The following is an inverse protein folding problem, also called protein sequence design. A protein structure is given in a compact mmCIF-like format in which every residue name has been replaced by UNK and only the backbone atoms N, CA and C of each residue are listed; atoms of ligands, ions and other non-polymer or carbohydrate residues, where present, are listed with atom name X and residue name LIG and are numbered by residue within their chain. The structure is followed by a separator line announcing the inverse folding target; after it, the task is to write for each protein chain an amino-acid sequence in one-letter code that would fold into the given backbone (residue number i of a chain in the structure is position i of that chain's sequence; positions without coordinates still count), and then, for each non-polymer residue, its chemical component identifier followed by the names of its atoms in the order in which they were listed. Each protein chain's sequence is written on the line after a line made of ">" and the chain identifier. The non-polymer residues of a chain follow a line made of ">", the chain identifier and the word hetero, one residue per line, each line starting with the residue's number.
data_IF_246951898316
#
_entry.id   IF_246951898316
#
_cell.length_a   1.000
_cell.length_b   1.000
_cell.length_c   1.000
_cell.angle_alpha   90.00
_cell.angle_beta   90.00
_cell.angle_gamma   90.00
#
_symmetry.space_group_name_H-M   'P 1'
#
loop_
_entity.id
_entity.type
_entity.pdbx_description
1 polymer ?
#
# COMPACT_ATOMS: atom_id res chain seq x y z
N UNK A 1 66.43 -2.85 -19.85
CA UNK A 1 66.71 -2.42 -18.67
C UNK A 1 64.94 -1.70 -18.51
N UNK A 2 64.20 -2.55 -17.98
CA UNK A 2 63.94 -2.91 -16.68
C UNK A 2 63.18 -1.71 -15.45
N UNK A 3 62.20 -1.72 -15.50
CA UNK A 3 61.51 -1.46 -14.23
C UNK A 3 61.30 0.07 -14.25
N UNK A 4 60.26 1.24 -13.23
CA UNK A 4 59.31 0.29 -12.33
C UNK A 4 58.31 1.11 -12.54
N UNK A 5 56.91 0.39 -11.91
CA UNK A 5 56.21 0.19 -10.82
C UNK A 5 55.69 2.05 -10.30
N UNK A 6 54.22 2.14 -10.20
CA UNK A 6 53.29 1.44 -9.52
C UNK A 6 52.61 2.31 -8.60
N UNK A 7 51.52 2.30 -9.10
CA UNK A 7 50.51 2.46 -7.59
C UNK A 7 49.35 2.39 -7.02
N UNK A 8 49.04 1.78 -6.58
CA UNK A 8 47.11 1.26 -6.45
C UNK A 8 46.45 1.84 -5.98
N UNK A 9 45.04 1.58 -6.08
CA UNK A 9 43.98 1.46 -4.96
C UNK A 9 42.98 3.12 -4.86
N UNK A 10 41.93 2.89 -5.17
CA UNK A 10 40.92 4.20 -4.81
C UNK A 10 39.65 2.84 -4.81
N UNK A 11 39.42 2.15 -3.88
CA UNK A 11 37.80 1.77 -3.39
C UNK A 11 37.04 2.47 -3.59
N UNK A 12 35.90 2.21 -3.92
CA UNK A 12 34.63 3.00 -3.75
C UNK A 12 33.25 3.03 -3.99
N UNK A 13 33.41 1.76 -3.46
CA UNK A 13 31.83 1.86 -2.63
C UNK A 13 30.43 1.48 -3.52
N UNK A 14 30.16 0.45 -3.76
CA UNK A 14 28.51 0.00 -4.09
C UNK A 14 27.46 0.97 -3.04
N UNK A 15 27.12 2.14 -2.84
CA UNK A 15 26.49 2.82 -2.39
C UNK A 15 25.22 2.47 -2.66
N UNK A 16 24.70 1.24 -3.27
CA UNK A 16 23.20 1.43 -3.82
C UNK A 16 22.68 2.44 -2.36
N UNK A 17 22.34 3.25 -1.99
CA UNK A 17 21.84 4.21 -1.17
C UNK A 17 20.23 4.32 -1.54
N UNK A 18 19.61 3.32 -1.26
CA UNK A 18 18.18 3.07 -1.81
C UNK A 18 17.63 4.07 -1.11
N UNK A 19 17.92 5.67 -1.94
CA UNK A 19 17.01 6.65 -1.36
C UNK A 19 15.19 6.00 -0.67
N UNK A 20 15.00 6.48 0.24
CA UNK A 20 12.92 5.83 0.38
C UNK A 20 12.55 6.65 -0.31
N UNK A 21 12.65 8.32 -0.31
CA UNK A 21 11.68 9.08 -0.96
C UNK A 21 12.25 8.50 -2.65
N UNK A 22 12.92 8.05 -3.44
CA UNK A 22 13.30 7.76 -5.21
C UNK A 22 12.46 6.12 -5.26
N UNK A 23 12.32 5.56 -3.96
CA UNK A 23 12.01 4.42 -4.32
C UNK A 23 10.29 4.56 -3.95
N UNK A 24 9.67 5.70 -3.29
CA UNK A 24 8.18 6.30 -3.13
C UNK A 24 7.92 6.90 -4.59
N UNK A 25 8.43 7.53 -5.38
CA UNK A 25 8.80 8.24 -6.52
C UNK A 25 8.34 7.19 -7.56
N UNK A 26 8.96 6.18 -7.68
CA UNK A 26 9.09 4.70 -8.50
C UNK A 26 7.50 4.53 -8.28
N UNK A 27 7.52 4.12 -7.18
CA UNK A 27 6.43 3.28 -6.76
C UNK A 27 5.01 3.65 -7.61
N UNK A 28 4.79 5.27 -7.38
CA UNK A 28 3.61 6.02 -7.68
C UNK A 28 3.56 6.02 -9.05
N UNK A 29 4.79 5.57 -9.54
CA UNK A 29 4.29 5.48 -11.44
C UNK A 29 4.47 4.34 -11.86
N UNK A 30 4.07 2.66 -11.29
CA UNK A 30 3.82 1.75 -11.43
C UNK A 30 2.34 2.04 -11.80
N UNK A 31 1.62 1.61 -12.71
CA UNK A 31 -0.04 1.53 -12.26
C UNK A 31 0.19 0.13 -11.91
N UNK A 32 -0.75 0.19 -10.48
CA UNK A 32 -0.96 -1.19 -9.79
C UNK A 32 -1.77 -2.18 -11.23
N UNK A 33 -2.00 -1.66 -12.25
CA UNK A 33 -3.01 -2.39 -13.12
C UNK A 33 -2.00 -3.52 -13.66
N UNK A 34 -1.05 -3.60 -13.85
CA UNK A 34 0.10 -4.14 -14.78
C UNK A 34 0.74 -5.03 -13.87
N UNK A 35 0.32 -5.17 -12.72
CA UNK A 35 1.04 -6.51 -11.91
C UNK A 35 0.29 -7.99 -12.22
N UNK A 36 0.39 -8.12 -13.45
CA UNK A 36 -0.11 -9.68 -14.20
C UNK A 36 1.21 -10.84 -13.88
N UNK A 37 2.38 -11.10 -13.24
CA UNK A 37 3.33 -11.82 -13.22
C UNK A 37 3.59 -12.20 -11.67
N UNK A 38 3.42 -13.44 -11.49
CA UNK A 38 3.32 -13.84 -10.18
C UNK A 38 4.68 -13.06 -9.24
N UNK A 39 6.20 -13.31 -9.87
CA UNK A 39 7.08 -12.49 -9.38
C UNK A 39 6.92 -11.52 -9.07
N UNK A 40 5.95 -10.24 -9.33
CA UNK A 40 6.30 -9.48 -8.99
C UNK A 40 5.07 -9.00 -8.18
N UNK A 41 4.22 -9.75 -7.72
CA UNK A 41 3.31 -10.03 -6.61
C UNK A 41 3.96 -10.73 -5.36
N UNK A 42 4.99 -11.13 -5.52
CA UNK A 42 5.67 -11.97 -4.16
C UNK A 42 6.28 -10.61 -3.88
N UNK A 43 7.08 -10.13 -4.58
CA UNK A 43 8.02 -8.74 -4.52
C UNK A 43 7.22 -7.82 -4.22
N UNK A 44 6.12 -7.37 -4.48
CA UNK A 44 5.13 -6.15 -3.82
C UNK A 44 4.59 -7.05 -2.14
N UNK A 45 4.53 -7.83 -2.45
CA UNK A 45 3.58 -8.40 -1.08
C UNK A 45 4.94 -8.22 0.17
N UNK A 46 5.68 -8.44 -0.18
CA UNK A 46 7.15 -8.88 0.95
C UNK A 46 7.50 -6.91 1.28
N UNK A 47 7.43 -6.22 0.36
CA UNK A 47 7.76 -4.71 0.29
C UNK A 47 6.58 -4.26 1.06
N UNK A 48 5.30 -4.51 0.39
CA UNK A 48 4.28 -3.40 1.36
C UNK A 48 3.94 -4.24 2.31
N UNK A 49 4.47 -5.17 3.09
CA UNK A 49 4.16 -5.98 4.25
C UNK A 49 5.26 -4.93 5.61
N UNK A 50 6.67 -4.55 4.55
CA UNK A 50 7.64 -4.09 5.34
C UNK A 50 6.82 -2.18 5.38
N UNK A 51 6.36 -1.52 4.66
CA UNK A 51 5.96 -0.55 4.52
C UNK A 51 4.72 -0.56 5.68
N UNK A 52 3.90 -1.29 5.96
CA UNK A 52 2.41 -1.14 6.76
C UNK A 52 3.11 -1.86 8.31
N UNK A 53 3.83 -2.37 8.08
CA UNK A 53 4.97 -2.61 9.69
C UNK A 53 5.51 -1.34 10.05
N UNK A 54 6.78 -0.87 9.32
CA UNK A 54 7.59 0.61 9.57
C UNK A 54 6.82 1.52 10.31
N UNK A 55 5.53 1.53 8.86
CA UNK A 55 4.80 2.78 8.92
C UNK A 55 3.07 2.60 9.13
N UNK A 56 2.49 1.53 10.20
CA UNK A 56 1.34 1.55 10.42
C UNK A 56 0.08 2.87 10.40
N UNK A 57 0.14 3.87 10.09
CA UNK A 57 -0.36 5.06 10.13
C UNK A 57 -0.27 5.51 8.27
N UNK A 58 0.45 4.58 7.30
CA UNK A 58 0.17 5.43 6.16
C UNK A 58 -0.66 4.18 5.10
N UNK A 59 -2.05 4.89 5.39
CA UNK A 59 -3.49 4.66 4.88
C UNK A 59 -2.98 3.89 3.14
N UNK A 60 -2.26 4.22 2.43
CA UNK A 60 -2.12 4.25 0.94
C UNK A 60 -1.27 3.09 0.75
N UNK A 61 -0.35 2.55 1.66
CA UNK A 61 0.24 1.27 2.35
C UNK A 61 -0.64 0.12 2.19
N UNK A 62 -1.69 0.55 3.50
CA UNK A 62 -2.62 -0.75 3.37
C UNK A 62 -3.59 -0.97 1.79
N UNK A 63 -4.13 0.21 1.50
CA UNK A 63 -4.54 0.04 0.16
C UNK A 63 -3.88 -0.42 -1.03
N UNK A 64 -2.66 -0.59 -0.80
CA UNK A 64 -1.77 -0.99 -2.27
C UNK A 64 -1.49 -2.63 -2.02
N UNK A 65 -1.34 -3.39 -0.57
CA UNK A 65 -1.35 -4.45 -0.17
C UNK A 65 -2.79 -4.76 0.02
N UNK A 66 -4.00 -4.47 -0.10
CA UNK A 66 -5.12 -5.28 -0.25
C UNK A 66 -5.16 -5.40 -1.92
N UNK A 67 -4.95 -4.73 -2.96
CA UNK A 67 -4.95 -4.41 -4.22
C UNK A 67 -4.10 -5.22 -4.59
N UNK A 68 -2.98 -5.79 -3.89
CA UNK A 68 -2.21 -6.49 -4.88
C UNK A 68 -2.79 -8.15 -3.96
N UNK A 69 -3.34 -8.48 -3.10
CA UNK A 69 -3.82 -9.91 -2.76
C UNK A 69 -5.38 -10.25 -3.51
N UNK A 70 -5.75 -8.45 -3.74
CA UNK A 70 -7.05 -8.96 -4.90
C UNK A 70 -6.71 -9.35 -6.29
N UNK A 71 -5.55 -9.06 -6.93
CA UNK A 71 -5.01 -8.59 -8.17
C UNK A 71 -4.48 -10.80 -7.94
N UNK A 72 -4.40 -10.99 -6.89
CA UNK A 72 -3.41 -12.60 -6.55
C UNK A 72 -4.42 -13.00 -6.49
N UNK A 73 -5.92 -12.82 -7.35
CA UNK A 73 -6.80 -13.87 -6.28
C UNK A 73 -7.71 -13.73 -4.87
N UNK A 74 -6.82 -13.51 -3.92
CA UNK A 74 -6.76 -13.56 -3.09
C UNK A 74 -7.47 -13.33 -2.04
N UNK A 75 -9.42 -12.30 -2.77
CA UNK A 75 -9.84 -11.30 -2.10
C UNK A 75 -10.25 -11.64 -0.90
N UNK A 76 -10.14 -12.56 0.32
CA UNK A 76 -10.25 -12.77 1.33
C UNK A 76 -9.12 -12.53 2.37
N UNK A 77 -7.93 -12.76 1.98
CA UNK A 77 -6.77 -11.90 2.71
C UNK A 77 -6.84 -10.07 2.27
N UNK A 78 -7.21 -9.91 0.99
CA UNK A 78 -6.95 -8.59 0.84
C UNK A 78 -8.17 -7.86 1.56
N UNK A 79 -9.63 -8.09 1.92
CA UNK A 79 -10.67 -7.68 2.96
C UNK A 79 -10.10 -7.86 4.42
N UNK A 80 -9.25 -9.24 4.77
CA UNK A 80 -8.55 -9.32 6.22
C UNK A 80 -7.96 -8.16 6.28
N UNK A 81 -6.57 -7.53 5.06
CA UNK A 81 -5.69 -6.52 5.12
C UNK A 81 -6.34 -4.93 5.13
N UNK A 82 -7.37 -4.75 4.30
CA UNK A 82 -7.65 -3.55 4.64
C UNK A 82 -8.81 -2.81 5.85
N UNK A 83 -9.23 -4.01 6.16
CA UNK A 83 -9.91 -3.97 7.74
C UNK A 83 -8.59 -3.91 8.82
N UNK A 84 -7.09 -4.45 8.58
CA UNK A 84 -5.98 -4.03 9.81
C UNK A 84 -6.08 -2.50 9.20
N UNK A 85 -5.69 -1.93 8.07
CA UNK A 85 -5.68 -1.17 7.86
C UNK A 85 -6.78 0.47 8.26
N UNK A 86 -8.21 -0.28 8.15
CA UNK A 86 -9.10 0.82 8.50
C UNK A 86 -8.79 1.25 10.20
N UNK A 87 -8.38 -0.18 11.35
CA UNK A 87 -8.02 -0.08 12.63
C UNK A 87 -6.79 0.77 12.63
N UNK A 88 -5.70 0.77 12.11
CA UNK A 88 -4.20 1.21 12.14
C UNK A 88 -4.44 2.91 11.51
N UNK A 89 -5.13 2.66 10.44
CA UNK A 89 -5.17 4.36 9.98
C UNK A 89 -6.72 4.96 10.08
N UNK A 90 -7.59 5.20 11.63
CA UNK A 90 -8.82 5.43 11.24
C UNK A 90 -9.20 6.52 11.29
N UNK A 91 -8.18 7.89 10.66
CA UNK A 91 -8.55 9.41 10.39
C UNK A 91 -7.97 9.16 8.78
N UNK A 92 -8.12 8.11 8.28
CA UNK A 92 -7.68 8.23 6.28
C UNK A 92 -8.80 7.59 5.98
N UNK A 93 -9.68 8.47 5.33
CA UNK A 93 -10.91 8.14 4.36
C UNK A 93 -10.86 7.00 3.37
N UNK A 94 -9.33 7.54 2.87
CA UNK A 94 -9.59 6.58 1.19
C UNK A 94 -9.49 4.83 2.05
N UNK A 95 -8.77 4.68 3.28
CA UNK A 95 -8.82 3.53 3.51
C UNK A 95 -10.19 2.55 3.59
N UNK A 96 -11.16 3.77 3.97
CA UNK A 96 -12.56 3.06 4.34
C UNK A 96 -13.39 3.06 3.09
N UNK A 97 -13.02 3.57 2.12
CA UNK A 97 -13.68 4.02 0.70
C UNK A 97 -13.02 3.06 -0.10
N UNK A 98 -12.08 2.25 -0.25
CA UNK A 98 -11.81 1.32 -0.53
C UNK A 98 -11.84 -0.31 0.36
N UNK A 99 -12.03 -0.60 1.53
CA UNK A 99 -12.50 -0.95 2.52
C UNK A 99 -14.19 -1.58 2.22
N UNK A 100 -14.64 -0.81 1.93
CA UNK A 100 -16.08 -0.25 1.49
C UNK A 100 -16.44 -1.40 -0.16
N UNK A 101 -14.90 -0.99 -1.09
CA UNK A 101 -15.36 -1.20 -2.18
C UNK A 101 -15.28 -2.99 -1.95
N UNK A 102 -14.34 -3.37 -1.71
CA UNK A 102 -13.87 -4.73 -1.25
C UNK A 102 -14.84 -5.88 -0.84
N UNK A 103 -15.87 -5.24 -0.15
CA UNK A 103 -16.66 -5.92 0.98
C UNK A 103 -17.34 -5.96 0.41
N UNK A 104 -18.72 -7.00 0.48
CA UNK A 104 -19.98 -7.10 0.23
C UNK A 104 -21.17 -5.76 0.59
N UNK A 105 -22.04 -5.53 0.10
CA UNK A 105 -22.97 -4.13 0.44
C UNK A 105 -23.56 -4.56 1.94
N UNK A 106 -23.73 -5.07 2.20
CA UNK A 106 -24.27 -5.57 3.74
C UNK A 106 -22.83 -5.15 4.57
N UNK A 107 -21.70 -5.36 4.59
CA UNK A 107 -20.56 -5.32 5.41
C UNK A 107 -19.92 -3.52 4.81
N UNK A 108 -20.58 -3.14 3.83
CA UNK A 108 -20.09 -2.29 3.19
C UNK A 108 -20.31 -0.88 3.94
N UNK A 109 -21.85 -1.49 4.21
CA UNK A 109 -22.21 -0.67 4.91
C UNK A 109 -22.47 0.12 6.33
N UNK A 110 -21.81 -0.85 7.03
CA UNK A 110 -20.82 -1.66 8.75
C UNK A 110 -19.86 -0.49 8.97
N UNK A 111 -19.20 -0.47 7.40
CA UNK A 111 -17.74 -0.15 7.64
C UNK A 111 -17.73 0.93 7.25
N UNK A 112 -18.58 1.97 6.37
CA UNK A 112 -19.36 3.11 6.15
C UNK A 112 -19.62 3.74 7.49
N UNK A 113 -20.61 3.05 8.51
CA UNK A 113 -21.14 4.02 9.55
C UNK A 113 -19.99 3.67 10.62
N UNK A 114 -19.36 3.10 10.36
CA UNK A 114 -17.72 2.99 11.58
C UNK A 114 -17.09 4.25 10.86
N UNK A 115 -16.93 4.19 10.07
CA UNK A 115 -16.00 5.75 9.33
C UNK A 115 -17.12 6.88 9.46
N UNK A 116 -18.15 6.76 9.41
CA UNK A 116 -18.75 8.09 9.92
C UNK A 116 -18.67 9.31 10.75
N UNK A 117 -18.90 7.45 12.08
CA UNK A 117 -18.76 7.93 13.33
C UNK A 117 -17.51 8.38 14.12
N UNK A 118 -16.48 7.85 12.76
CA UNK A 118 -14.57 8.25 13.27
C UNK A 118 -14.36 9.69 12.98
N UNK A 119 -14.92 9.92 11.51
CA UNK A 119 -14.84 10.65 10.66
C UNK A 119 -15.90 12.01 10.26
N UNK A 120 -16.62 12.37 11.10
CA UNK A 120 -18.29 12.93 10.87
C UNK A 120 -17.58 14.35 9.86
N UNK A 121 -16.73 14.63 9.83
CA UNK A 121 -16.55 15.72 8.60
C UNK A 121 -15.91 15.37 7.32
N UNK A 122 -16.08 13.97 7.15
CA UNK A 122 -15.54 13.87 5.55
C UNK A 122 -16.80 13.61 5.08
N UNK A 123 -16.84 14.39 3.76
CA UNK A 123 -18.05 14.39 2.80
C UNK A 123 -17.78 13.42 2.33
N UNK A 124 -16.73 13.02 1.44
CA UNK A 124 -16.86 11.73 1.03
C UNK A 124 -17.41 10.68 1.36
N UNK A 125 -17.12 10.36 2.73
CA UNK A 125 -17.56 9.03 3.40
C UNK A 125 -19.09 8.99 3.33
N UNK A 126 -19.48 10.17 4.16
CA UNK A 126 -21.08 10.45 3.71
C UNK A 126 -21.86 10.35 2.06
N UNK A 127 -21.13 10.76 1.61
CA UNK A 127 -21.57 10.78 0.55
C UNK A 127 -21.95 9.14 -0.41
N UNK A 128 -20.26 8.42 -0.06
CA UNK A 128 -20.64 6.81 -0.43
C UNK A 128 -21.51 5.95 0.55
N UNK A 129 -21.89 6.86 1.56
CA UNK A 129 -22.95 5.93 2.65
C UNK A 129 -24.14 6.16 2.20
N UNK A 130 -24.41 7.38 1.56
CA UNK A 130 -25.40 7.56 0.69
C UNK A 130 -26.06 6.67 -0.45
N UNK A 131 -24.82 6.79 -1.07
CA UNK A 131 -25.05 5.96 -2.11
C UNK A 131 -25.22 4.26 -2.25
N UNK A 132 -24.93 3.53 -1.30
CA UNK A 132 -25.34 2.18 -0.92
C UNK A 132 -26.58 1.60 -0.27
N UNK A 133 -28.10 3.32 0.16
CA UNK A 133 -28.71 2.86 0.30
C UNK A 133 -29.70 3.15 -0.34
N UNK A 134 -29.61 3.61 -1.86
CA UNK A 134 -30.36 3.63 -2.93
C UNK A 134 -30.55 2.16 -3.75
#
# INVERSE_FOLDING_TARGET
>A
SNSSNGNRNGNGNGNDQVDPQGYLTSLSSIPIATMTEVGDIHKARLLLKSVIQTNPQHGAGWIAASRVEEAAGKVQQARKLIQEGCAACPDNEDVWLEAARLHPLEVSKTILATAVRRMPQSVQIFLKAADLEQ
#
